data_IF_867451444826
#
_entry.id   IF_867451444826
#
_cell.length_a   1.000
_cell.length_b   1.000
_cell.length_c   1.000
_cell.angle_alpha   90.00
_cell.angle_beta   90.00
_cell.angle_gamma   90.00
#
_symmetry.space_group_name_H-M   'P 1'
#
loop_
_entity.id
_entity.type
_entity.pdbx_description
1 polymer ?
#
# COMPACT_ATOMS: atom_id res chain seq x y z
N UNK A 1 -8.21 31.34 -0.01
CA UNK A 1 -7.76 29.81 0.62
C UNK A 1 -9.00 29.78 1.48
N UNK A 2 -9.72 28.32 1.87
CA UNK A 2 -10.77 27.78 2.35
C UNK A 2 -10.46 26.99 3.13
N UNK A 3 -11.38 27.68 4.17
CA UNK A 3 -10.93 27.63 5.52
C UNK A 3 -11.80 26.42 5.67
N UNK A 4 -12.72 25.95 4.96
CA UNK A 4 -13.98 24.83 5.61
C UNK A 4 -13.63 23.41 4.55
N UNK A 5 -12.60 22.88 4.17
CA UNK A 5 -12.01 21.88 3.83
C UNK A 5 -10.97 21.41 3.97
N UNK A 6 -10.75 20.06 4.26
CA UNK A 6 -9.66 19.58 5.14
C UNK A 6 -8.69 19.72 4.25
N UNK A 7 -6.85 19.92 4.39
CA UNK A 7 -5.94 19.57 3.52
C UNK A 7 -5.31 18.21 3.59
N UNK A 8 -5.66 17.45 2.14
CA UNK A 8 -5.20 16.25 2.19
C UNK A 8 -3.67 16.02 1.25
N UNK A 9 -2.81 15.42 1.97
CA UNK A 9 -1.24 14.74 0.46
C UNK A 9 -1.28 13.53 0.87
N UNK A 10 -0.69 13.59 -0.22
CA UNK A 10 -0.02 12.09 -0.65
C UNK A 10 1.34 11.57 -0.34
N UNK A 11 1.20 10.81 0.80
CA UNK A 11 3.18 10.79 0.76
C UNK A 11 3.45 9.23 0.52
N UNK A 12 4.62 8.42 0.21
CA UNK A 12 5.47 7.46 0.08
C UNK A 12 6.46 7.40 1.00
N UNK A 13 6.98 7.72 2.11
CA UNK A 13 7.99 8.30 3.03
C UNK A 13 7.10 8.42 4.47
N UNK A 14 8.34 8.25 5.21
CA UNK A 14 8.29 8.41 6.94
C UNK A 14 8.45 9.82 7.04
N UNK A 15 8.40 10.26 8.47
CA UNK A 15 8.46 11.37 8.34
C UNK A 15 7.60 12.86 8.91
N UNK A 16 7.63 13.68 9.55
CA UNK A 16 7.01 15.21 9.78
C UNK A 16 6.51 15.54 8.90
N UNK A 17 6.53 15.20 7.78
CA UNK A 17 5.60 15.84 6.55
C UNK A 17 4.44 15.46 6.88
N UNK A 18 4.24 13.80 7.56
CA UNK A 18 3.11 13.22 6.73
C UNK A 18 1.91 13.99 8.42
N UNK A 19 2.50 14.75 9.13
CA UNK A 19 1.62 15.26 10.35
C UNK A 19 1.38 16.79 9.97
N UNK A 20 1.68 17.39 9.10
CA UNK A 20 1.47 19.01 8.59
C UNK A 20 -0.12 18.76 8.07
N UNK A 21 -1.09 17.86 7.46
CA UNK A 21 -1.96 17.92 6.97
C UNK A 21 -3.13 17.33 7.56
N UNK A 22 -4.33 17.80 7.41
CA UNK A 22 -5.48 16.81 8.04
C UNK A 22 -5.68 15.80 8.02
N UNK A 23 -5.22 15.49 6.78
CA UNK A 23 -5.59 13.60 6.29
C UNK A 23 -4.15 12.98 5.42
N UNK A 24 -3.60 12.38 5.46
CA UNK A 24 -2.55 12.01 4.65
C UNK A 24 -2.69 10.49 3.88
N UNK A 25 -2.68 10.31 2.88
CA UNK A 25 -2.80 9.06 1.87
C UNK A 25 -1.59 8.25 1.37
N UNK A 26 -1.48 7.00 2.38
CA UNK A 26 -0.50 6.54 1.64
C UNK A 26 -0.60 5.35 0.71
N UNK A 27 0.39 6.30 -0.71
CA UNK A 27 0.76 5.50 -1.94
C UNK A 27 1.73 4.12 -1.46
N UNK A 28 0.79 3.09 -1.54
CA UNK A 28 1.40 1.89 -1.03
C UNK A 28 1.87 0.92 -2.61
N UNK A 29 2.73 0.62 -2.70
CA UNK A 29 2.85 -0.99 -3.55
C UNK A 29 3.64 -2.16 -3.34
N UNK A 30 3.43 -1.85 -2.18
CA UNK A 30 3.72 -3.45 -1.57
C UNK A 30 2.94 -4.55 -2.17
N UNK A 31 3.47 -5.65 -2.56
CA UNK A 31 2.78 -6.79 -3.03
C UNK A 31 2.92 -7.01 -4.95
N UNK A 32 3.50 -5.91 -5.28
CA UNK A 32 3.65 -5.45 -6.93
C UNK A 32 5.07 -5.17 -6.89
N UNK A 33 5.59 -3.54 -6.61
CA UNK A 33 6.56 -3.44 -7.02
C UNK A 33 7.89 -3.86 -6.02
N UNK A 34 7.18 -4.14 -4.84
CA UNK A 34 8.14 -4.68 -3.37
C UNK A 34 7.62 -5.63 -2.21
N UNK A 35 8.04 -6.44 -1.68
CA UNK A 35 7.51 -7.28 -1.17
C UNK A 35 6.56 -8.23 -1.47
N UNK A 36 5.63 -8.95 -0.61
CA UNK A 36 4.56 -9.52 -0.42
C UNK A 36 3.46 -9.05 -0.18
N UNK A 37 2.14 -9.47 -1.17
CA UNK A 37 1.27 -9.03 -0.63
C UNK A 37 0.92 -8.88 0.73
N UNK A 38 1.18 -10.12 0.99
CA UNK A 38 1.43 -10.55 2.91
C UNK A 38 1.85 -9.73 3.66
N UNK A 39 3.03 -8.86 3.58
CA UNK A 39 3.87 -7.78 4.11
C UNK A 39 3.24 -6.77 4.06
N UNK A 40 1.65 -6.27 3.42
CA UNK A 40 1.14 -5.36 3.66
C UNK A 40 0.50 -5.31 4.99
N UNK A 41 -0.03 -6.61 6.15
CA UNK A 41 -0.86 -6.82 7.09
C UNK A 41 -0.03 -6.20 7.90
N UNK A 42 1.38 -6.40 8.02
CA UNK A 42 2.78 -6.14 8.65
C UNK A 42 2.70 -4.57 8.67
N UNK A 43 2.93 -3.92 7.60
CA UNK A 43 2.93 -2.20 7.40
C UNK A 43 1.57 -1.42 7.79
N UNK A 44 0.40 -2.33 7.40
CA UNK A 44 -0.87 -1.61 8.40
C UNK A 44 -0.98 -1.50 9.79
N UNK A 45 0.08 -2.84 10.58
CA UNK A 45 -0.01 -2.99 11.97
C UNK A 45 0.94 -1.84 12.00
N UNK A 46 1.87 -1.62 11.54
CA UNK A 46 2.90 -0.75 12.36
C UNK A 46 2.55 0.94 12.15
N UNK A 47 1.25 1.16 11.13
CA UNK A 47 1.12 2.28 10.73
C UNK A 47 0.05 3.03 11.42
N UNK A 48 -0.63 1.24 12.31
CA UNK A 48 -1.88 1.71 12.94
C UNK A 48 -1.03 1.72 14.44
N UNK A 49 -0.10 1.13 14.87
CA UNK A 49 0.55 1.25 15.90
C UNK A 49 1.99 2.91 16.43
N UNK A 50 2.25 3.11 15.27
CA UNK A 50 3.37 4.61 15.11
C UNK A 50 2.53 5.30 14.70
N UNK A 51 1.07 5.72 14.23
CA UNK A 51 0.88 6.91 13.62
C UNK A 51 -0.83 6.83 13.96
N UNK A 52 -0.98 6.42 15.00
CA UNK A 52 -2.95 5.85 14.90
C UNK A 52 -3.58 6.90 15.58
N UNK A 53 -2.77 8.14 15.47
CA UNK A 53 -3.34 9.62 15.61
C UNK A 53 -3.65 10.77 14.13
N UNK A 54 -3.05 9.87 13.01
CA UNK A 54 -3.28 10.00 11.52
C UNK A 54 -4.47 9.98 11.46
N UNK A 55 -5.03 10.61 10.24
CA UNK A 55 -6.91 10.22 9.94
C UNK A 55 -5.71 9.68 8.45
N UNK A 56 -5.82 8.77 8.46
CA UNK A 56 -4.91 8.06 7.22
C UNK A 56 -5.98 7.06 5.83
N UNK A 57 -6.19 7.30 4.98
CA UNK A 57 -6.27 6.66 3.60
C UNK A 57 -5.04 5.90 2.77
N UNK A 58 -5.18 4.92 2.08
CA UNK A 58 -4.20 4.04 1.44
C UNK A 58 -5.11 4.33 -0.26
N UNK A 59 -3.81 4.82 -0.81
CA UNK A 59 -3.54 4.59 -2.53
C UNK A 59 -2.93 3.31 -2.39
N UNK A 60 -3.52 2.21 -3.27
CA UNK A 60 -3.37 0.85 -3.80
C UNK A 60 -3.69 0.46 -4.99
N UNK A 61 -3.01 0.14 -5.85
CA UNK A 61 -3.34 -0.52 -7.72
C UNK A 61 -1.91 -0.04 -7.98
N UNK A 62 -1.82 -0.95 -9.25
CA UNK A 62 -0.47 -0.79 -10.06
C UNK A 62 -1.29 -1.21 -11.71
N UNK A 63 -0.51 -0.54 -12.75
CA UNK A 63 -1.03 -1.08 -14.17
C UNK A 63 -0.98 -2.43 -14.43
N UNK A 64 -2.27 -2.66 -14.91
CA UNK A 64 -2.49 -3.56 -15.66
C UNK A 64 -3.01 -3.37 -16.86
N UNK A 65 -2.01 -4.42 -18.15
CA UNK A 65 -2.66 -4.51 -19.91
C UNK A 65 -3.30 -5.34 -20.12
N UNK A 66 -4.85 -5.18 -20.42
CA UNK A 66 -6.14 -6.33 -21.21
C UNK A 66 -5.31 -7.19 -21.81
N UNK A 67 -4.18 -7.05 -22.60
CA UNK A 67 -3.70 -7.88 -23.62
C UNK A 67 -2.52 -8.57 -23.10
N UNK A 68 -2.15 -8.38 -22.03
CA UNK A 68 -1.22 -9.33 -21.36
C UNK A 68 -1.62 -9.98 -20.06
N UNK A 69 -2.03 -11.11 -21.02
CA UNK A 69 -2.20 -12.29 -19.92
C UNK A 69 -1.73 -13.66 -19.81
N UNK A 70 -1.52 -13.85 -18.26
CA UNK A 70 -0.84 -15.03 -17.86
C UNK A 70 -1.29 -16.24 -18.26
N UNK A 71 -0.72 -17.70 -18.59
CA UNK A 71 -0.95 -19.06 -18.63
C UNK A 71 -1.68 -19.36 -17.29
N UNK A 72 -2.91 -19.80 -17.46
CA UNK A 72 -3.69 -20.46 -16.03
C UNK A 72 -2.76 -21.35 -15.66
N UNK A 73 -2.58 -22.43 -16.15
CA UNK A 73 -1.64 -23.29 -16.25
C UNK A 73 -0.57 -23.31 -15.34
N UNK A 74 0.23 -22.16 -15.02
CA UNK A 74 1.17 -22.12 -14.25
C UNK A 74 1.35 -22.20 -13.15
N UNK A 75 0.37 -22.01 -12.58
CA UNK A 75 -0.43 -21.18 -11.42
C UNK A 75 -0.67 -22.91 -10.29
N UNK A 76 -0.40 -23.40 -10.63
CA UNK A 76 -0.30 -24.89 -9.81
C UNK A 76 0.64 -25.95 -10.15
N UNK A 77 1.94 -25.41 -9.62
CA UNK A 77 2.96 -26.60 -9.42
C UNK A 77 3.63 -25.36 -7.62
N UNK A 78 3.03 -25.86 -6.89
CA UNK A 78 3.54 -25.55 -5.49
C UNK A 78 4.46 -27.25 -5.36
N UNK A 79 5.84 -27.04 -5.40
CA UNK A 79 6.86 -28.22 -5.98
C UNK A 79 6.94 -28.46 -4.28
N UNK A 80 6.22 -29.33 -3.58
CA UNK A 80 6.31 -29.82 -2.35
C UNK A 80 6.96 -31.25 -2.53
N UNK A 81 8.30 -30.99 -2.87
CA UNK A 81 9.74 -32.05 -2.82
C UNK A 81 9.88 -32.26 -1.41
N UNK A 82 9.34 -33.02 -0.69
CA UNK A 82 10.21 -33.71 0.35
C UNK A 82 10.50 -35.11 0.02
N UNK A 83 12.11 -34.88 -0.23
CA UNK A 83 13.07 -36.20 0.14
C UNK A 83 13.65 -36.18 1.37
#
# INVERSE_FOLDING_TARGET
MDRSRPTAATSNQDGELNQITDLIVWAQNIGWDKGRTEDLEIWLGQLRSGWNQLRSGICYGEAGQIEQQGDPARRRRSNSLLW
#
